data_IF_742900421563
#
_entry.id   IF_742900421563
#
_cell.length_a   1.000
_cell.length_b   1.000
_cell.length_c   1.000
_cell.angle_alpha   90.00
_cell.angle_beta   90.00
_cell.angle_gamma   90.00
#
_symmetry.space_group_name_H-M   'P 1'
#
loop_
_entity.id
_entity.type
_entity.pdbx_description
1 polymer ?
#
# COMPACT_ATOMS: atom_id res chain seq x y z
N UNK A 1 3.32 18.13 -18.69
CA UNK A 1 3.12 16.83 -18.26
C UNK A 1 1.81 16.29 -18.58
N UNK A 2 1.98 15.05 -19.48
CA UNK A 2 0.55 14.57 -19.62
C UNK A 2 -0.54 13.56 -18.31
N UNK A 3 -1.64 14.23 -18.07
CA UNK A 3 -2.37 13.82 -17.33
C UNK A 3 -3.38 12.50 -18.00
N UNK A 4 -3.67 11.80 -17.76
CA UNK A 4 -4.08 10.68 -18.08
C UNK A 4 -5.87 11.04 -18.17
N UNK A 5 -6.39 10.96 -19.31
CA UNK A 5 -8.00 11.30 -19.11
C UNK A 5 -8.75 10.51 -18.04
N UNK A 6 -9.78 10.59 -18.11
CA UNK A 6 -11.10 10.11 -16.47
C UNK A 6 -10.95 8.39 -16.72
N UNK A 7 -10.34 7.58 -17.90
CA UNK A 7 -10.37 6.40 -17.91
C UNK A 7 -9.23 5.82 -17.68
N UNK A 8 -8.21 6.10 -16.85
CA UNK A 8 -6.97 5.46 -16.84
C UNK A 8 -7.32 4.42 -15.24
N UNK A 9 -8.09 4.33 -15.25
CA UNK A 9 -8.33 3.08 -13.92
C UNK A 9 -8.68 1.75 -14.74
N UNK A 10 -7.17 0.97 -14.47
CA UNK A 10 -7.47 -0.58 -14.61
C UNK A 10 -7.59 -1.24 -13.22
N UNK A 11 -8.55 -2.11 -13.44
CA UNK A 11 -8.88 -3.24 -12.64
C UNK A 11 -8.38 -4.54 -13.11
N UNK A 12 -7.42 -5.12 -12.00
CA UNK A 12 -6.97 -6.44 -11.60
C UNK A 12 -8.37 -7.19 -10.99
N UNK A 13 -8.05 -8.35 -11.91
CA UNK A 13 -8.50 -9.78 -11.08
C UNK A 13 -7.97 -10.51 -10.80
N UNK A 14 -7.74 -11.36 -9.58
CA UNK A 14 -7.19 -12.18 -8.92
C UNK A 14 -7.53 -13.85 -9.80
N UNK A 15 -6.67 -14.56 -10.02
CA UNK A 15 -6.55 -15.48 -10.61
C UNK A 15 -7.50 -16.77 -9.40
N UNK A 16 -7.39 -15.76 -8.56
CA UNK A 16 -8.10 -17.31 -7.29
C UNK A 16 -9.32 -16.61 -7.09
N UNK A 17 -9.41 -15.48 -7.59
CA UNK A 17 -11.04 -15.00 -6.88
C UNK A 17 -11.40 -14.20 -8.29
N UNK A 18 -11.94 -14.59 -9.74
CA UNK A 18 -12.03 -13.96 -10.35
C UNK A 18 -13.49 -13.21 -11.03
N UNK A 19 -14.24 -13.08 -9.59
CA UNK A 19 -15.29 -12.70 -9.91
C UNK A 19 -15.35 -11.40 -9.42
N UNK A 20 -14.26 -10.54 -8.95
CA UNK A 20 -14.21 -9.35 -7.84
C UNK A 20 -13.11 -9.00 -8.76
N UNK A 21 -12.72 -7.75 -8.73
CA UNK A 21 -11.09 -7.17 -8.69
C UNK A 21 -10.41 -7.10 -7.35
N UNK A 22 -9.37 -7.32 -7.29
CA UNK A 22 -9.10 -7.15 -6.18
C UNK A 22 -7.93 -5.45 -5.83
N UNK A 23 -7.96 -4.77 -6.86
CA UNK A 23 -7.20 -3.67 -6.53
C UNK A 23 -7.83 -2.84 -7.88
N UNK A 24 -8.19 -1.56 -7.59
CA UNK A 24 -8.59 -0.46 -9.11
C UNK A 24 -6.66 0.10 -8.88
N UNK A 25 -6.31 0.73 -10.30
CA UNK A 25 -5.28 1.53 -10.56
C UNK A 25 -5.50 2.53 -11.05
N UNK A 26 -5.12 3.49 -11.25
CA UNK A 26 -4.91 4.69 -11.61
C UNK A 26 -3.27 5.14 -11.57
N UNK A 27 -2.84 5.60 -12.75
CA UNK A 27 -1.36 6.09 -13.21
C UNK A 27 -1.68 7.50 -14.17
N UNK A 28 -0.50 7.91 -13.50
CA UNK A 28 0.18 9.22 -14.51
C UNK A 28 1.63 9.05 -15.36
N UNK A 29 1.17 9.29 -16.69
CA UNK A 29 2.84 9.10 -17.28
C UNK A 29 3.53 10.56 -17.27
N UNK A 30 4.67 10.43 -16.47
CA UNK A 30 5.43 11.74 -16.85
C UNK A 30 6.75 11.19 -17.57
N UNK A 31 6.75 11.99 -19.01
CA UNK A 31 7.53 11.92 -20.07
C UNK A 31 8.79 12.85 -19.99
N UNK A 32 10.29 12.65 -20.73
CA UNK A 32 11.23 13.46 -20.81
C UNK A 32 11.54 14.06 -19.62
N UNK A 33 11.98 15.29 -19.23
CA UNK A 33 12.26 15.63 -18.08
C UNK A 33 10.99 16.03 -16.99
N UNK A 34 10.08 16.08 -16.98
CA UNK A 34 8.84 15.47 -16.15
C UNK A 34 9.21 13.96 -15.55
N UNK A 35 9.81 13.34 -15.96
CA UNK A 35 10.31 12.29 -15.04
C UNK A 35 11.39 12.16 -13.76
N UNK A 36 11.63 13.77 -14.02
CA UNK A 36 12.57 13.39 -12.51
C UNK A 36 11.49 14.53 -11.21
N UNK A 37 10.16 14.08 -11.53
CA UNK A 37 9.35 14.89 -10.82
C UNK A 37 8.60 14.07 -10.00
N UNK A 38 8.74 12.21 -10.30
CA UNK A 38 7.92 11.17 -10.21
C UNK A 38 8.14 11.23 -8.65
N UNK A 39 8.79 11.14 -7.51
CA UNK A 39 9.32 11.13 -6.54
C UNK A 39 8.30 12.05 -5.63
N UNK A 40 8.13 13.29 -6.31
CA UNK A 40 7.48 15.03 -5.62
C UNK A 40 6.35 14.48 -5.65
N UNK A 41 5.60 14.04 -7.13
CA UNK A 41 4.38 13.85 -7.13
C UNK A 41 4.04 12.69 -6.50
N UNK A 42 4.47 11.31 -6.45
CA UNK A 42 4.38 10.30 -5.64
C UNK A 42 4.22 10.85 -3.76
N UNK A 43 5.20 11.52 -3.32
CA UNK A 43 4.74 12.07 -2.24
C UNK A 43 3.70 13.02 -2.20
N UNK A 44 3.46 13.99 -2.80
CA UNK A 44 1.81 14.52 -3.09
C UNK A 44 0.77 13.62 -2.99
N UNK A 45 0.96 12.80 -3.93
CA UNK A 45 -0.56 11.89 -4.06
C UNK A 45 -0.52 10.97 -2.56
N UNK A 46 0.52 10.94 -1.84
CA UNK A 46 0.63 10.09 -0.68
C UNK A 46 -0.47 10.91 0.43
N UNK A 47 0.42 12.27 0.21
CA UNK A 47 0.12 13.26 1.61
C UNK A 47 -1.34 13.49 1.42
N UNK A 48 -2.07 13.78 -0.22
CA UNK A 48 -3.20 14.35 -0.76
C UNK A 48 -4.49 13.07 -0.11
N UNK A 49 -3.94 11.64 -0.75
CA UNK A 49 -4.77 10.83 -0.45
C UNK A 49 -4.69 9.89 0.58
N UNK A 50 -3.66 9.95 1.22
CA UNK A 50 -4.07 8.86 2.85
C UNK A 50 -3.95 7.47 2.28
N UNK A 51 -3.40 6.73 1.36
CA UNK A 51 -3.55 5.48 1.42
C UNK A 51 -3.29 4.57 2.44
N UNK A 52 -3.95 3.46 2.72
CA UNK A 52 -3.66 2.84 3.87
C UNK A 52 -2.58 2.16 3.86
N UNK A 53 -1.91 2.11 2.72
CA UNK A 53 -0.48 0.84 2.54
C UNK A 53 1.05 1.95 2.72
N UNK A 54 0.37 3.14 2.62
CA UNK A 54 1.51 3.98 2.63
C UNK A 54 1.24 5.27 3.88
N UNK A 55 0.23 4.91 4.56
CA UNK A 55 0.26 5.93 5.90
C UNK A 55 0.17 4.81 6.94
N UNK A 56 -0.76 3.75 6.98
CA UNK A 56 -0.87 3.29 8.19
C UNK A 56 -0.16 2.06 8.34
N UNK A 57 -0.23 1.18 6.99
CA UNK A 57 0.27 -0.27 7.14
C UNK A 57 1.65 0.35 6.62
N UNK A 58 2.75 -0.37 6.57
CA UNK A 58 4.01 -0.91 6.26
C UNK A 58 4.64 -2.16 5.84
N UNK A 59 5.19 -1.64 4.70
CA UNK A 59 6.10 -3.22 3.95
C UNK A 59 5.37 -3.33 2.72
N UNK A 60 4.41 -3.21 2.40
CA UNK A 60 3.71 -3.50 0.99
C UNK A 60 5.34 -3.55 -0.10
N UNK A 61 5.77 -2.41 -0.07
CA UNK A 61 6.73 -2.35 -1.36
C UNK A 61 8.65 -2.85 -0.82
N UNK A 62 8.54 -3.51 0.40
CA UNK A 62 9.47 -3.66 1.02
C UNK A 62 10.01 -4.77 -0.02
N UNK A 63 11.56 -4.97 0.27
CA UNK A 63 12.08 -6.02 -0.41
C UNK A 63 12.87 -6.80 0.38
N UNK A 64 13.35 -8.20 -0.34
CA UNK A 64 14.06 -9.02 0.56
C UNK A 64 15.11 -7.94 1.22
N UNK A 65 15.33 -8.54 2.82
CA UNK A 65 16.68 -7.78 3.07
C UNK A 65 17.84 -8.11 2.95
N UNK A 66 17.99 -9.68 2.58
CA UNK A 66 19.19 -10.09 2.16
C UNK A 66 19.73 -11.50 3.47
N UNK A 67 20.39 -11.69 3.26
CA UNK A 67 21.05 -13.12 4.13
C UNK A 67 21.33 -12.20 5.50
N UNK A 68 21.58 -12.62 6.73
CA UNK A 68 21.77 -12.02 8.00
C UNK A 68 20.54 -10.68 8.40
N UNK A 69 19.58 -10.99 7.71
CA UNK A 69 18.89 -9.70 8.37
C UNK A 69 17.56 -9.86 8.07
N UNK A 70 17.12 -11.62 8.92
CA UNK A 70 16.01 -12.07 9.07
C UNK A 70 15.68 -12.18 10.81
N UNK A 71 16.43 -11.61 11.30
CA UNK A 71 16.36 -11.35 12.69
C UNK A 71 15.06 -10.59 13.31
N UNK A 72 14.90 -9.53 12.22
CA UNK A 72 13.57 -8.58 12.29
C UNK A 72 12.31 -9.49 12.41
N UNK A 73 11.41 -8.46 12.58
CA UNK A 73 9.99 -8.78 12.65
C UNK A 73 9.68 -8.52 11.10
N UNK A 74 8.60 -9.56 10.83
CA UNK A 74 7.83 -9.47 9.48
C UNK A 74 6.78 -7.91 9.69
N UNK A 75 6.78 -7.42 8.28
CA UNK A 75 5.62 -5.99 8.64
C UNK A 75 4.30 -6.36 8.88
N UNK A 76 3.97 -5.26 9.34
CA UNK A 76 2.12 -5.01 9.30
C UNK A 76 1.57 -5.57 8.17
N UNK A 77 1.64 -5.23 6.66
CA UNK A 77 1.17 -5.72 5.93
C UNK A 77 1.87 -7.15 5.59
N UNK A 78 2.74 -8.13 6.15
CA UNK A 78 2.81 -9.20 5.41
C UNK A 78 2.37 -9.99 6.91
N UNK A 79 1.88 -9.60 8.10
CA UNK A 79 0.99 -9.66 9.14
C UNK A 79 -0.66 -10.22 8.41
N UNK A 80 -1.12 -9.41 7.52
CA UNK A 80 -2.00 -9.49 7.02
C UNK A 80 -2.05 -10.01 5.35
N UNK A 81 -1.10 -10.60 5.30
CA UNK A 81 -0.93 -11.10 3.93
C UNK A 81 0.04 -11.85 3.67
N UNK A 82 0.15 -13.16 4.68
CA UNK A 82 0.73 -14.02 4.70
C UNK A 82 1.39 -14.72 3.33
N UNK A 83 2.42 -15.14 3.19
CA UNK A 83 3.08 -16.33 1.97
C UNK A 83 4.24 -15.69 1.45
N UNK A 84 4.70 -14.23 1.83
CA UNK A 84 6.03 -13.55 0.84
C UNK A 84 7.19 -14.12 1.53
N UNK A 85 7.77 -15.49 1.03
CA UNK A 85 8.95 -15.97 1.06
C UNK A 85 10.11 -15.84 2.25
N UNK A 86 10.17 -14.48 1.57
CA UNK A 86 10.80 -13.69 2.48
C UNK A 86 11.05 -13.45 3.90
N UNK A 87 9.80 -12.99 3.89
CA UNK A 87 8.95 -12.20 5.27
C UNK A 87 8.89 -13.48 6.29
N UNK A 88 8.29 -14.94 5.89
CA UNK A 88 8.51 -16.30 6.71
C UNK A 88 9.93 -16.74 7.19
N UNK A 89 10.79 -16.10 6.78
CA UNK A 89 12.24 -16.03 7.42
C UNK A 89 12.16 -15.35 8.86
N UNK A 90 11.82 -14.07 9.01
CA UNK A 90 11.50 -13.10 9.93
C UNK A 90 11.57 -13.75 11.02
N UNK A 91 12.43 -13.80 12.21
CA UNK A 91 11.85 -14.21 13.27
C UNK A 91 11.88 -13.71 14.68
N UNK A 92 11.94 -12.20 14.12
CA UNK A 92 11.39 -11.18 15.64
C UNK A 92 9.84 -11.33 15.96
N UNK A 93 9.42 -10.97 16.58
CA UNK A 93 8.01 -11.10 17.34
C UNK A 93 7.19 -10.18 16.32
N UNK A 94 6.44 -10.21 14.93
CA UNK A 94 5.25 -9.73 14.42
C UNK A 94 4.10 -8.85 15.10
N UNK A 95 3.84 -7.92 14.82
CA UNK A 95 2.47 -7.61 15.47
C UNK A 95 1.10 -8.36 15.69
N UNK A 96 0.42 -8.05 16.19
CA UNK A 96 -0.86 -8.62 16.47
C UNK A 96 -1.86 -8.18 15.41
N UNK A 97 -2.53 -8.99 14.57
CA UNK A 97 -3.02 -9.29 13.50
C UNK A 97 -4.61 -8.40 14.34
N UNK A 98 -5.02 -8.63 15.38
CA UNK A 98 -6.00 -7.87 15.60
C UNK A 98 -5.93 -6.68 16.06
N UNK A 99 -4.82 -6.08 16.71
CA UNK A 99 -4.46 -4.79 16.69
C UNK A 99 -4.29 -3.73 15.62
N UNK A 100 -3.50 -4.86 14.37
CA UNK A 100 -3.34 -4.21 12.93
C UNK A 100 -5.04 -3.87 12.69
N UNK A 101 -6.03 -4.52 12.70
CA UNK A 101 -7.08 -4.67 12.31
C UNK A 101 -7.98 -3.35 13.04
N UNK A 102 -7.95 -3.04 14.19
CA UNK A 102 -8.23 -2.26 15.08
C UNK A 102 -8.33 -0.69 14.80
N UNK A 103 -6.89 -0.81 14.37
CA UNK A 103 -6.23 0.42 13.70
C UNK A 103 -6.77 0.42 12.58
N UNK A 104 -6.92 -0.30 11.52
CA UNK A 104 -7.44 0.19 10.35
C UNK A 104 -8.87 0.67 10.74
N UNK A 105 -9.57 -0.08 11.61
CA UNK A 105 -10.92 0.29 11.41
C UNK A 105 -10.87 1.99 11.94
N UNK A 106 -10.34 1.85 13.42
CA UNK A 106 -9.81 3.87 13.13
C UNK A 106 -9.37 4.48 12.43
N UNK A 107 -8.75 4.58 11.58
CA UNK A 107 -8.32 5.20 10.52
C UNK A 107 -9.12 5.02 10.19
N UNK A 108 -9.93 4.43 9.17
CA UNK A 108 -11.21 4.69 8.00
C UNK A 108 -12.31 5.03 9.21
N UNK A 109 -12.61 5.03 9.77
CA UNK A 109 -13.88 5.51 10.71
C UNK A 109 -13.44 7.11 11.02
N UNK A 110 -12.12 7.59 11.03
CA UNK A 110 -11.73 9.07 11.32
C UNK A 110 -11.67 9.55 9.69
N UNK A 111 -11.65 9.16 8.47
CA UNK A 111 -11.28 9.38 7.59
C UNK A 111 -12.63 9.86 7.06
N UNK A 112 -13.66 9.03 7.55
CA UNK A 112 -15.49 9.64 7.43
C UNK A 112 -15.66 10.04 8.44
N UNK A 113 -15.50 10.55 9.23
CA UNK A 113 -16.00 11.66 9.92
C UNK A 113 -15.40 13.11 9.48
N UNK A 114 -13.75 13.17 9.07
CA UNK A 114 -13.57 14.37 7.99
C UNK A 114 -14.16 14.41 6.87
N UNK A 115 -14.69 13.72 6.12
CA UNK A 115 -15.20 13.53 5.00
C UNK A 115 -17.17 14.25 5.45
N UNK A 116 -17.77 14.16 6.29
CA UNK A 116 -18.66 14.23 6.79
C UNK A 116 -18.37 16.24 6.93
N UNK A 117 -17.57 16.36 7.93
CA UNK A 117 -17.65 17.42 8.28
C UNK A 117 -16.71 18.59 7.35
N UNK A 118 -16.45 18.30 6.24
CA UNK A 118 -16.20 19.07 5.51
C UNK A 118 -16.99 20.03 3.84
#
# INVERSE_FOLDING_TARGET
MRIPKENSSVSYKSTKYPEEPDFFCRFIILEGKESDLIGTVEAALIRQYKPLWNTLIDGFGNHDPGKGRYKQAKSDWDVCHPGRDWAEKCQGIPANQENIFQNIEEFLSNLNENEENS
#
